data_IF_266318860326
#
_entry.id   IF_266318860326
#
_cell.length_a   1.000
_cell.length_b   1.000
_cell.length_c   1.000
_cell.angle_alpha   90.00
_cell.angle_beta   90.00
_cell.angle_gamma   90.00
#
_symmetry.space_group_name_H-M   'P 1'
#
loop_
_entity.id
_entity.type
_entity.pdbx_description
1 polymer ?
#
# COMPACT_ATOMS: atom_id res chain seq x y z
N UNK A 1 -11.74 3.69 0.70
CA UNK A 1 -12.38 2.55 0.55
C UNK A 1 -13.14 1.91 1.08
N UNK A 2 -14.39 0.74 0.99
CA UNK A 2 -14.88 0.17 2.11
C UNK A 2 -13.89 -0.89 3.04
N UNK A 3 -14.47 -1.12 4.34
CA UNK A 3 -13.52 -1.95 5.14
C UNK A 3 -13.86 -3.67 4.25
N UNK A 4 -15.07 -4.05 3.75
CA UNK A 4 -15.38 -5.19 3.39
C UNK A 4 -14.55 -5.67 1.42
N UNK A 5 -14.23 -4.51 0.90
CA UNK A 5 -13.20 -4.62 -0.32
C UNK A 5 -11.63 -5.01 0.24
N UNK A 6 -11.50 -4.48 1.52
CA UNK A 6 -10.47 -4.78 1.75
C UNK A 6 -10.10 -6.07 2.24
N UNK A 7 -11.14 -6.71 3.33
CA UNK A 7 -11.34 -7.40 4.27
C UNK A 7 -11.32 -8.99 2.63
N UNK A 8 -11.71 -8.89 1.84
CA UNK A 8 -11.52 -9.24 0.32
C UNK A 8 -10.36 -9.71 -0.15
N UNK A 9 -9.75 -8.68 0.01
CA UNK A 9 -7.91 -8.52 -0.65
C UNK A 9 -6.86 -9.06 0.94
N UNK A 10 -7.49 -9.38 1.50
CA UNK A 10 -6.79 -10.14 2.80
C UNK A 10 -5.34 -10.33 2.79
N UNK A 11 -5.36 -11.49 1.67
CA UNK A 11 -4.28 -12.54 1.39
C UNK A 11 -3.35 -11.34 0.93
N UNK A 12 -3.91 -10.70 -0.09
CA UNK A 12 -2.68 -9.98 -0.56
C UNK A 12 -2.44 -8.79 0.09
N UNK A 13 -2.61 -8.29 1.40
CA UNK A 13 -2.25 -6.77 2.29
C UNK A 13 -1.92 -7.36 3.34
N UNK A 14 -2.27 -8.72 3.71
CA UNK A 14 -1.44 -9.71 4.99
C UNK A 14 -0.13 -9.36 4.64
N UNK A 15 0.72 -9.53 3.72
CA UNK A 15 2.12 -9.10 3.77
C UNK A 15 2.74 -7.73 3.97
N UNK A 16 1.93 -6.87 3.86
CA UNK A 16 2.41 -5.50 4.34
C UNK A 16 1.63 -5.37 5.17
N UNK A 17 1.38 -5.77 6.18
CA UNK A 17 0.46 -5.74 7.69
C UNK A 17 1.75 -6.72 8.19
N UNK A 18 2.34 -7.45 7.95
CA UNK A 18 3.82 -7.84 8.74
C UNK A 18 4.91 -7.32 8.38
N UNK A 19 4.95 -6.65 7.03
CA UNK A 19 5.84 -4.85 7.47
C UNK A 19 5.68 -4.03 8.15
N UNK A 20 4.30 -3.67 8.07
CA UNK A 20 4.14 -2.70 9.15
C UNK A 20 4.30 -2.77 10.66
N UNK A 21 3.91 -3.91 10.62
CA UNK A 21 3.65 -4.60 12.69
C UNK A 21 4.92 -5.48 12.47
N UNK A 22 5.91 -5.76 12.35
CA UNK A 22 7.10 -6.53 12.60
C UNK A 22 6.74 -7.51 14.03
N UNK A 23 6.02 -7.27 14.65
CA UNK A 23 5.63 -7.83 15.57
C UNK A 23 4.28 -8.45 15.69
N UNK A 24 3.47 -8.79 15.09
CA UNK A 24 2.81 -9.54 14.26
C UNK A 24 3.27 -10.95 13.63
N UNK A 25 3.15 -12.12 14.15
CA UNK A 25 3.35 -13.06 13.69
C UNK A 25 2.38 -13.70 12.57
N UNK A 26 2.24 -14.55 11.41
CA UNK A 26 1.92 -15.09 10.19
C UNK A 26 0.40 -15.64 11.04
N UNK A 27 0.37 -16.01 12.37
CA UNK A 27 -0.65 -16.76 13.20
C UNK A 27 -1.52 -15.63 13.55
N UNK A 28 -0.91 -15.13 14.16
CA UNK A 28 -1.54 -13.40 14.38
C UNK A 28 -2.94 -12.57 12.57
N UNK A 29 -1.70 -13.08 11.78
CA UNK A 29 -2.57 -12.45 10.51
C UNK A 29 -3.53 -13.58 10.13
N UNK A 30 -3.59 -14.70 10.41
CA UNK A 30 -4.81 -15.67 10.06
C UNK A 30 -5.44 -15.75 11.20
N UNK A 31 -5.57 -15.53 12.30
CA UNK A 31 -6.53 -15.48 12.98
C UNK A 31 -7.36 -13.89 13.26
N UNK A 32 -6.66 -12.76 12.63
CA UNK A 32 -7.14 -11.39 11.69
C UNK A 32 -7.90 -11.84 11.01
N UNK A 33 -7.63 -12.67 9.75
CA UNK A 33 -8.67 -13.04 8.91
C UNK A 33 -9.33 -11.64 7.87
N UNK A 34 -8.46 -10.53 7.72
CA UNK A 34 -9.31 -9.49 7.58
C UNK A 34 -10.41 -8.74 8.14
N UNK A 35 -10.15 -9.06 9.62
CA UNK A 35 -10.89 -8.05 10.29
C UNK A 35 -10.44 -6.85 11.45
N UNK A 36 -10.68 -5.81 10.98
CA UNK A 36 -10.05 -4.73 10.99
C UNK A 36 -9.85 -4.38 12.55
N UNK A 37 -11.17 -4.58 12.91
CA UNK A 37 -11.52 -4.69 14.60
C UNK A 37 -10.21 -5.63 15.51
N UNK A 38 -10.08 -7.08 14.92
CA UNK A 38 -9.00 -7.79 15.67
C UNK A 38 -7.64 -7.57 15.45
N UNK A 39 -7.26 -6.34 13.95
CA UNK A 39 -6.00 -6.16 14.12
C UNK A 39 -6.35 -4.68 14.94
N UNK A 40 -6.86 -4.30 15.24
CA UNK A 40 -6.79 -3.08 16.23
C UNK A 40 -6.55 -3.68 17.48
N UNK A 41 -7.26 -4.48 18.05
CA UNK A 41 -6.92 -5.75 19.35
C UNK A 41 -5.57 -5.74 19.49
N UNK A 42 -5.44 -6.24 18.34
CA UNK A 42 -3.97 -7.43 18.31
C UNK A 42 -2.87 -6.06 18.76
N UNK A 43 -3.17 -5.09 17.56
CA UNK A 43 -2.21 -3.91 17.87
C UNK A 43 -1.90 -3.47 19.05
N UNK A 44 -3.52 -2.66 19.94
CA UNK A 44 -3.23 -2.68 21.08
C UNK A 44 -2.67 -3.46 22.39
N UNK A 45 -2.93 -4.94 21.78
CA UNK A 45 -2.12 -5.79 22.86
C UNK A 45 -0.89 -5.84 23.23
N UNK A 46 -0.59 -5.62 21.86
CA UNK A 46 1.25 -5.97 21.40
C UNK A 46 2.15 -4.92 21.37
N UNK A 47 1.59 -3.43 21.25
CA UNK A 47 2.21 -2.55 21.41
C UNK A 47 1.86 -1.74 22.48
N UNK A 48 1.07 -1.79 23.31
CA UNK A 48 0.50 -1.18 24.81
C UNK A 48 0.18 -0.09 24.36
N UNK A 49 -0.53 0.04 22.85
CA UNK A 49 -1.04 1.44 22.78
C UNK A 49 -2.38 1.75 23.20
N UNK A 50 -3.18 2.95 23.21
CA UNK A 50 -4.50 3.35 23.49
C UNK A 50 -5.15 2.60 22.14
N UNK A 51 -6.99 2.37 22.44
CA UNK A 51 -7.84 2.42 21.39
C UNK A 51 -7.62 2.93 20.24
N UNK A 52 -7.19 4.42 20.53
CA UNK A 52 -7.99 5.57 19.90
C UNK A 52 -6.22 5.68 18.86
N UNK A 53 -5.32 5.28 19.31
CA UNK A 53 -3.92 4.83 18.54
C UNK A 53 -4.19 3.86 17.68
N UNK A 54 -4.17 2.85 18.45
CA UNK A 54 -4.38 1.94 17.29
C UNK A 54 -5.14 1.69 15.97
N UNK A 55 -6.63 2.50 16.99
CA UNK A 55 -7.33 2.88 15.31
C UNK A 55 -6.89 3.61 14.40
N UNK A 56 -6.33 4.74 14.65
CA UNK A 56 -5.98 5.39 14.08
C UNK A 56 -4.39 5.42 13.34
N UNK A 57 -3.77 4.05 14.03
CA UNK A 57 -2.05 3.43 13.02
C UNK A 57 -3.03 2.15 11.73
N UNK A 58 -4.09 1.89 12.59
CA UNK A 58 -4.41 0.86 11.38
C UNK A 58 -5.40 2.08 10.41
N UNK A 59 -6.37 2.70 10.31
CA UNK A 59 -6.61 3.87 9.24
C UNK A 59 -5.71 4.81 8.59
N UNK A 60 -4.57 4.55 9.05
CA UNK A 60 -3.44 5.20 8.25
C UNK A 60 -3.19 4.10 7.65
N UNK A 61 -2.91 2.72 7.67
CA UNK A 61 -2.26 1.77 7.41
C UNK A 61 -2.97 1.56 5.87
N UNK A 62 -4.27 1.77 6.02
CA UNK A 62 -5.62 1.27 4.98
C UNK A 62 -5.77 2.30 4.00
N UNK A 63 -5.08 3.46 3.95
CA UNK A 63 -5.27 4.93 3.75
C UNK A 63 -3.85 4.95 2.76
N UNK A 64 -3.26 4.53 3.12
CA UNK A 64 -1.65 3.79 2.47
C UNK A 64 -1.71 2.73 1.48
N UNK A 65 -2.84 1.99 1.36
CA UNK A 65 -3.30 0.92 0.84
C UNK A 65 -3.49 1.62 -0.38
N UNK A 66 -4.81 3.10 -0.41
CA UNK A 66 -5.40 3.22 -1.26
C UNK A 66 -4.14 4.12 -2.07
N UNK A 67 -3.07 4.45 -2.02
CA UNK A 67 -2.49 5.60 -2.03
C UNK A 67 -1.63 4.64 -3.13
N UNK A 68 -1.47 3.84 -2.58
CA UNK A 68 -0.24 2.89 -3.92
C UNK A 68 -1.05 2.56 -5.03
N UNK A 69 -2.53 2.86 -5.26
CA UNK A 69 -3.27 2.09 -5.98
C UNK A 69 -2.82 3.19 -7.37
N UNK A 70 -2.91 4.43 -6.99
CA UNK A 70 -3.26 5.35 -8.11
C UNK A 70 -1.73 6.16 -8.10
N UNK A 71 -1.68 6.26 -9.67
CA UNK A 71 -0.20 6.19 -9.95
C UNK A 71 -0.20 7.97 -10.04
N UNK A 72 0.35 8.64 -9.60
CA UNK A 72 0.34 9.99 -9.49
C UNK A 72 0.48 10.14 -10.73
N UNK A 73 -0.03 11.94 -11.27
CA UNK A 73 0.20 12.27 -12.15
C UNK A 73 1.62 12.36 -12.88
N UNK A 74 1.92 13.03 -11.57
CA UNK A 74 3.58 13.28 -11.93
C UNK A 74 4.35 12.33 -12.34
N UNK A 75 4.17 10.62 -11.94
CA UNK A 75 5.00 9.73 -12.59
C UNK A 75 4.09 9.16 -13.90
N UNK A 76 3.47 9.77 -14.35
CA UNK A 76 2.48 9.37 -15.66
C UNK A 76 3.08 10.33 -16.47
N UNK A 77 3.11 11.94 -16.40
CA UNK A 77 4.11 13.05 -16.62
C UNK A 77 5.40 12.27 -16.86
N UNK A 78 5.98 12.26 -16.25
CA UNK A 78 7.48 11.83 -15.92
C UNK A 78 7.59 10.51 -16.95
N UNK A 79 7.15 10.00 -16.87
CA UNK A 79 7.56 8.42 -17.89
C UNK A 79 6.67 8.93 -19.62
N UNK A 80 6.04 9.78 -19.72
CA UNK A 80 5.53 10.33 -20.92
C UNK A 80 6.57 11.56 -21.85
N UNK A 81 7.45 12.42 -20.64
CA UNK A 81 8.42 13.01 -21.31
C UNK A 81 9.33 12.48 -21.71
N UNK A 82 10.10 11.36 -20.81
CA UNK A 82 10.79 10.73 -21.27
C UNK A 82 10.77 9.85 -21.92
N UNK A 83 9.45 9.19 -22.46
CA UNK A 83 9.60 8.51 -23.90
C UNK A 83 9.49 9.31 -24.73
N UNK A 84 8.74 10.70 -24.56
CA UNK A 84 9.04 11.77 -25.73
C UNK A 84 10.71 12.38 -26.19
N UNK A 85 11.24 12.04 -24.99
CA UNK A 85 12.85 12.96 -25.40
C UNK A 85 13.60 11.45 -26.12
N UNK A 86 13.06 10.18 -25.72
CA UNK A 86 13.59 9.33 -26.32
C UNK A 86 13.28 8.96 -27.99
N UNK A 87 12.31 9.02 -28.03
CA UNK A 87 11.46 9.19 -29.12
C UNK A 87 12.28 10.70 -30.52
N UNK A 88 12.56 11.86 -29.23
CA UNK A 88 12.94 12.90 -29.94
C UNK A 88 14.12 12.47 -30.15
N UNK A 89 15.28 11.59 -29.34
CA UNK A 89 16.55 11.49 -30.06
C UNK A 89 16.36 10.17 -31.16
N UNK A 90 16.25 9.55 -31.39
CA UNK A 90 15.72 8.34 -32.09
C UNK A 90 15.02 9.06 -32.96
N UNK A 91 14.10 9.71 -33.47
CA UNK A 91 14.06 10.46 -34.95
C UNK A 91 15.42 11.75 -35.20
N UNK A 92 15.79 12.23 -34.36
CA UNK A 92 17.02 12.76 -34.46
C UNK A 92 18.71 12.03 -35.63
N UNK A 93 18.61 10.59 -35.12
CA UNK A 93 19.37 10.25 -35.50
C UNK A 93 19.71 9.50 -36.59
N UNK A 94 17.84 9.52 -37.23
CA UNK A 94 17.53 8.82 -38.76
C UNK A 94 17.97 9.49 -39.80
N UNK A 95 18.44 11.13 -39.99
CA UNK A 95 18.48 12.16 -40.59
C UNK A 95 20.24 11.75 -41.30
N UNK A 96 21.14 10.47 -40.39
CA UNK A 96 22.28 10.35 -40.82
C UNK A 96 22.21 9.20 -42.03
N UNK A 97 21.89 8.56 -42.96
CA UNK A 97 21.34 7.83 -43.68
C UNK A 97 21.01 8.29 -45.18
#
# INVERSE_FOLDING_TARGET
MNRTQLQGRWRQIRGRVRERWGHLTNDDLDVIAGRWDRLVGTVQERYGLTREQAERQVDEFLASLEDAKSPSVWALVGIALVALLILAFVLSRRDEW
#
